data_IF_120931472839
#
_entry.id   IF_120931472839
#
_cell.length_a   1.000
_cell.length_b   1.000
_cell.length_c   1.000
_cell.angle_alpha   90.00
_cell.angle_beta   90.00
_cell.angle_gamma   90.00
#
_symmetry.space_group_name_H-M   'P 1'
#
loop_
_entity.id
_entity.type
_entity.pdbx_description
1 polymer ?
#
# COMPACT_ATOMS: atom_id res chain seq x y z
N UNK A 1 5.54 25.55 -23.00
CA UNK A 1 5.66 24.02 -21.97
C UNK A 1 5.32 22.87 -22.85
N UNK A 2 6.98 22.30 -22.66
CA UNK A 2 6.67 21.21 -23.92
C UNK A 2 5.68 20.30 -23.56
N UNK A 3 4.80 19.47 -24.57
CA UNK A 3 3.73 18.47 -23.84
C UNK A 3 3.99 17.55 -24.35
N UNK A 4 4.54 16.27 -23.74
CA UNK A 4 5.32 15.17 -23.60
C UNK A 4 4.36 14.37 -23.92
N UNK A 5 3.50 13.41 -25.07
CA UNK A 5 2.79 12.19 -25.46
C UNK A 5 3.00 11.41 -23.85
N UNK A 6 1.54 10.52 -23.72
CA UNK A 6 1.95 10.24 -22.56
C UNK A 6 2.54 8.58 -23.27
N UNK A 7 3.11 8.32 -23.93
CA UNK A 7 4.28 6.83 -24.31
C UNK A 7 5.69 7.80 -23.67
N UNK A 8 5.84 8.97 -24.04
CA UNK A 8 7.10 9.28 -23.48
C UNK A 8 7.31 9.31 -22.30
N UNK A 9 6.08 10.14 -21.65
CA UNK A 9 5.92 9.92 -20.31
C UNK A 9 6.45 8.81 -19.68
N UNK A 10 5.65 7.76 -20.06
CA UNK A 10 5.76 6.14 -19.87
C UNK A 10 7.09 5.51 -19.92
N UNK A 11 7.96 5.59 -20.70
CA UNK A 11 9.40 5.56 -20.99
C UNK A 11 10.02 6.37 -19.59
N UNK A 12 9.97 7.19 -19.26
CA UNK A 12 10.30 8.38 -18.65
C UNK A 12 10.14 7.51 -17.49
N UNK A 13 9.29 7.12 -16.98
CA UNK A 13 8.99 6.31 -15.98
C UNK A 13 9.39 4.83 -15.37
N UNK A 14 9.60 4.19 -16.64
CA UNK A 14 10.48 2.99 -16.53
C UNK A 14 11.27 3.32 -14.87
N UNK A 15 11.05 2.40 -14.17
CA UNK A 15 11.75 2.50 -12.88
C UNK A 15 12.78 0.73 -13.04
N UNK A 16 13.61 1.28 -12.46
CA UNK A 16 15.05 0.71 -12.52
C UNK A 16 14.88 -0.13 -10.80
N UNK A 17 14.30 -1.45 -10.85
CA UNK A 17 14.32 -2.43 -9.80
C UNK A 17 15.56 -2.74 -9.05
N UNK A 18 16.54 -2.76 -9.90
CA UNK A 18 18.01 -2.97 -9.52
C UNK A 18 18.47 -2.04 -9.00
N UNK A 19 18.09 -1.00 -8.95
CA UNK A 19 18.77 0.18 -8.47
C UNK A 19 17.99 0.79 -7.07
N UNK A 20 18.87 1.48 -6.00
CA UNK A 20 17.95 2.18 -5.12
C UNK A 20 17.12 3.15 -5.58
N UNK A 21 15.66 3.18 -5.43
CA UNK A 21 14.36 4.06 -5.56
C UNK A 21 14.84 5.15 -4.73
N UNK A 22 15.16 6.64 -5.25
CA UNK A 22 14.83 8.15 -4.14
C UNK A 22 13.20 8.09 -4.05
N UNK A 23 13.45 8.29 -2.71
CA UNK A 23 12.04 8.25 -1.89
C UNK A 23 11.14 10.06 -2.76
N UNK A 24 12.06 10.73 -2.77
CA UNK A 24 10.97 12.04 -2.83
C UNK A 24 11.16 12.20 -4.60
N UNK A 25 12.15 11.48 -5.58
CA UNK A 25 11.21 11.46 -6.47
C UNK A 25 10.27 10.44 -7.21
N UNK A 26 10.59 9.49 -6.41
CA UNK A 26 9.16 8.26 -6.65
C UNK A 26 7.87 9.00 -6.17
N UNK A 27 8.05 9.08 -4.62
CA UNK A 27 6.63 9.75 -4.43
C UNK A 27 5.88 11.12 -5.40
N UNK A 28 6.79 11.96 -6.19
CA UNK A 28 6.31 13.12 -6.82
C UNK A 28 6.07 12.16 -8.43
N UNK A 29 7.01 11.59 -9.13
CA UNK A 29 6.76 11.65 -10.28
C UNK A 29 5.81 9.97 -10.34
N UNK A 30 5.79 9.33 -9.77
CA UNK A 30 4.76 7.83 -9.27
C UNK A 30 3.51 7.68 -8.28
N UNK A 31 4.05 8.00 -7.01
CA UNK A 31 3.20 7.36 -6.08
C UNK A 31 1.73 8.37 -6.56
N UNK A 32 2.36 9.90 -6.41
CA UNK A 32 1.73 10.93 -6.03
C UNK A 32 0.13 10.92 -7.11
N UNK A 33 1.04 11.00 -8.52
CA UNK A 33 -0.11 10.55 -9.60
C UNK A 33 -0.58 9.47 -9.60
N UNK A 34 -0.53 8.85 -8.90
CA UNK A 34 -1.08 7.09 -9.19
C UNK A 34 -2.34 7.56 -7.80
N UNK A 35 -2.10 8.41 -7.09
CA UNK A 35 -3.33 8.11 -5.72
C UNK A 35 -4.60 9.12 -6.28
N UNK A 36 -3.73 10.46 -7.51
CA UNK A 36 -4.80 11.23 -7.90
C UNK A 36 -5.29 10.28 -9.10
N UNK A 37 -4.91 9.57 -9.26
CA UNK A 37 -5.26 8.80 -10.75
C UNK A 37 -6.65 7.88 -9.89
N UNK A 38 -6.33 7.07 -9.00
CA UNK A 38 -7.27 5.99 -8.31
C UNK A 38 -8.31 6.71 -8.31
N UNK A 39 -8.33 8.34 -7.26
CA UNK A 39 -9.74 9.03 -7.14
C UNK A 39 -10.15 9.29 -8.31
N UNK A 40 -9.74 9.70 -9.70
CA UNK A 40 -10.38 9.91 -10.39
C UNK A 40 -11.03 8.87 -11.38
N UNK A 41 -10.82 7.80 -10.87
CA UNK A 41 -11.04 6.34 -10.98
C UNK A 41 -12.67 5.93 -10.69
N UNK A 42 -12.54 6.40 -9.25
CA UNK A 42 -13.74 6.12 -8.56
C UNK A 42 -14.78 6.97 -8.49
N UNK A 43 -14.08 8.44 -8.91
CA UNK A 43 -15.31 9.29 -9.36
C UNK A 43 -16.07 8.80 -10.66
N UNK A 44 -14.93 8.60 -11.61
CA UNK A 44 -15.64 7.70 -13.07
C UNK A 44 -16.55 6.65 -12.89
N UNK A 45 -16.44 5.81 -11.77
CA UNK A 45 -17.41 4.79 -11.88
C UNK A 45 -18.40 5.08 -10.58
N UNK A 46 -18.78 7.00 -10.10
CA UNK A 46 -20.08 7.40 -9.26
C UNK A 46 -19.74 7.58 -8.05
N UNK A 47 -18.95 7.19 -7.41
CA UNK A 47 -18.60 7.50 -6.49
C UNK A 47 -17.99 8.93 -6.40
N UNK A 48 -18.80 9.31 -5.08
CA UNK A 48 -18.63 11.09 -4.83
C UNK A 48 -17.55 11.23 -4.28
N UNK A 49 -16.96 10.50 -3.63
CA UNK A 49 -15.80 10.91 -2.25
C UNK A 49 -14.19 10.09 -3.19
N UNK A 50 -13.65 10.65 -2.57
CA UNK A 50 -12.38 10.49 -2.80
C UNK A 50 -11.84 8.97 -1.87
N UNK A 51 -11.66 8.18 -2.78
CA UNK A 51 -11.25 6.77 -1.73
C UNK A 51 -9.76 6.82 -1.28
N UNK A 52 -8.49 7.51 -1.84
CA UNK A 52 -7.70 8.20 -0.89
C UNK A 52 -7.60 9.94 -0.16
N UNK A 53 -6.91 10.11 0.69
CA UNK A 53 -6.25 11.35 0.99
C UNK A 53 -5.75 11.90 0.24
N UNK A 54 -6.11 13.25 -0.49
CA UNK A 54 -4.82 13.92 -1.64
C UNK A 54 -3.76 14.24 -1.16
N UNK A 55 -3.71 13.95 0.29
CA UNK A 55 -1.77 14.38 0.93
C UNK A 55 -1.59 12.59 0.88
N UNK A 56 -2.09 11.85 0.73
CA UNK A 56 -1.65 10.14 1.30
C UNK A 56 -0.14 9.66 0.84
N UNK A 57 0.45 9.73 2.16
CA UNK A 57 1.99 9.17 2.35
C UNK A 57 2.06 7.67 1.92
N UNK A 58 3.39 7.37 0.85
CA UNK A 58 3.48 6.14 1.06
C UNK A 58 3.66 4.84 2.33
N UNK A 59 4.11 5.56 3.61
CA UNK A 59 3.82 5.40 4.74
C UNK A 59 2.83 4.68 5.09
N UNK A 60 1.86 5.11 4.67
CA UNK A 60 0.47 5.30 4.96
C UNK A 60 0.11 3.47 4.70
N UNK A 61 0.75 3.07 3.53
CA UNK A 61 0.86 1.67 2.91
C UNK A 61 1.61 0.60 4.38
N UNK A 62 2.49 1.16 4.92
CA UNK A 62 2.56 0.45 6.09
C UNK A 62 1.55 0.44 7.19
N UNK A 63 0.61 1.61 7.62
CA UNK A 63 -0.21 1.56 8.23
C UNK A 63 -1.42 -0.02 7.45
N UNK A 64 -1.77 0.64 6.93
CA UNK A 64 -2.79 -0.20 6.34
C UNK A 64 -2.40 -1.96 5.95
N UNK A 65 -1.24 -2.06 5.65
CA UNK A 65 -0.66 -3.49 6.46
C UNK A 65 -0.89 -3.90 7.85
N UNK A 66 -0.24 -3.19 8.38
CA UNK A 66 0.20 -3.68 9.93
C UNK A 66 -1.63 -3.62 10.91
N UNK A 67 -2.47 -2.31 10.25
CA UNK A 67 -3.93 -2.82 10.50
C UNK A 67 -4.27 -3.73 10.17
N UNK A 68 -4.51 -4.68 8.60
CA UNK A 68 -4.68 -5.63 8.14
C UNK A 68 -3.94 -7.26 8.90
N UNK A 69 -3.27 -7.24 9.22
CA UNK A 69 -2.17 -8.34 9.93
C UNK A 69 -2.88 -8.02 11.66
N UNK A 70 -2.87 -7.21 12.20
CA UNK A 70 -4.02 -7.21 13.74
C UNK A 70 -5.15 -7.63 13.34
N UNK A 71 -5.63 -7.11 12.60
CA UNK A 71 -7.25 -7.60 12.02
C UNK A 71 -7.44 -8.81 12.01
N UNK A 72 -6.79 -9.65 11.50
CA UNK A 72 -6.30 -10.61 11.35
C UNK A 72 -5.72 -11.65 12.54
N UNK A 73 -5.27 -10.93 13.60
CA UNK A 73 -5.18 -11.90 14.66
C UNK A 73 -3.54 -12.27 14.48
N UNK A 74 -2.59 -12.07 13.93
CA UNK A 74 -1.21 -12.25 13.20
C UNK A 74 -0.60 -11.29 14.18
N UNK A 75 0.58 -12.59 14.89
CA UNK A 75 1.33 -12.26 16.00
C UNK A 75 2.26 -10.83 15.41
N UNK A 76 2.19 -10.05 17.03
CA UNK A 76 2.81 -8.62 16.86
C UNK A 76 3.83 -8.69 16.02
N UNK A 77 4.67 -9.47 16.76
CA UNK A 77 6.30 -10.09 16.39
C UNK A 77 6.50 -10.54 14.67
N UNK A 78 5.41 -11.13 14.11
CA UNK A 78 5.20 -11.70 12.88
C UNK A 78 5.39 -10.36 12.00
N UNK A 79 4.13 -9.12 12.03
CA UNK A 79 4.20 -8.29 11.67
C UNK A 79 5.02 -6.95 11.93
N UNK A 80 6.03 -7.30 13.09
CA UNK A 80 6.93 -6.52 12.87
C UNK A 80 8.34 -6.74 12.18
N UNK A 81 8.17 -8.02 12.07
CA UNK A 81 9.25 -9.05 10.95
C UNK A 81 9.14 -8.45 9.53
N UNK A 82 7.84 -8.52 9.32
CA UNK A 82 7.40 -8.36 8.22
C UNK A 82 7.50 -6.74 7.84
N UNK A 83 7.19 -5.86 8.24
CA UNK A 83 7.52 -4.46 8.78
C UNK A 83 9.60 -4.03 8.47
N UNK A 84 9.87 -4.73 9.18
CA UNK A 84 11.78 -4.97 9.27
C UNK A 84 12.31 -3.83 10.20
N UNK A 85 11.38 -4.00 10.81
CA UNK A 85 11.20 -3.13 12.19
C UNK A 85 12.56 -3.82 13.11
N UNK A 86 13.67 -3.32 13.20
CA UNK A 86 14.52 -3.73 14.31
C UNK A 86 14.14 -4.14 15.58
N UNK A 87 13.58 -3.30 16.28
CA UNK A 87 12.74 -3.96 17.34
C UNK A 87 10.99 -3.95 17.40
N UNK A 88 10.58 -4.76 18.15
CA UNK A 88 8.88 -5.03 18.05
C UNK A 88 8.22 -4.48 19.13
N UNK A 89 8.99 -3.40 19.91
CA UNK A 89 8.32 -2.20 20.16
C UNK A 89 8.27 -1.54 19.48
N UNK A 90 9.08 -1.54 18.62
CA UNK A 90 8.37 -0.41 17.54
C UNK A 90 6.79 -0.36 16.94
N UNK A 91 6.50 -1.82 16.38
CA UNK A 91 5.47 -1.70 15.96
C UNK A 91 3.84 -1.78 17.25
N UNK A 92 4.84 -2.28 18.58
CA UNK A 92 3.80 -2.31 19.67
C UNK A 92 3.34 -1.00 19.63
N UNK A 93 4.47 0.04 19.77
CA UNK A 93 4.26 1.66 20.04
C UNK A 93 3.41 2.44 19.40
N UNK A 94 3.71 2.03 17.89
CA UNK A 94 2.88 2.47 16.77
C UNK A 94 1.50 2.09 16.61
N UNK A 95 1.30 0.96 17.03
CA UNK A 95 0.02 0.31 16.59
C UNK A 95 -0.92 -0.36 18.09
N UNK A 96 -0.70 -0.47 18.91
CA UNK A 96 -1.13 -0.43 20.05
C UNK A 96 -2.50 -0.54 20.13
N UNK A 97 -3.08 0.70 19.55
CA UNK A 97 -4.53 0.70 19.35
C UNK A 97 -5.08 -0.56 18.84
N UNK A 98 -4.80 -0.87 17.43
CA UNK A 98 -5.30 -1.84 16.80
C UNK A 98 -5.26 -3.59 17.30
N UNK A 99 -4.13 -3.76 18.04
CA UNK A 99 -3.83 -5.10 18.83
C UNK A 99 -4.06 -4.97 19.97
N UNK A 100 -5.28 -4.11 20.35
CA UNK A 100 -6.35 -4.10 21.71
C UNK A 100 -7.65 -3.98 21.05
N UNK A 101 -7.93 -5.14 20.88
CA UNK A 101 -9.32 -5.67 20.65
C UNK A 101 -10.04 -4.78 20.20
N UNK A 102 -10.77 -4.95 18.66
CA UNK A 102 -12.09 -4.33 17.99
C UNK A 102 -11.99 -5.03 17.34
N UNK A 103 -13.27 -5.53 17.22
CA UNK A 103 -13.88 -6.63 16.37
C UNK A 103 -14.06 -6.18 15.03
N UNK A 104 -13.59 -4.62 14.61
CA UNK A 104 -14.58 -3.68 13.61
C UNK A 104 -13.37 -4.15 12.38
N UNK A 105 -12.38 -4.67 12.64
CA UNK A 105 -11.32 -5.03 11.36
C UNK A 105 -11.54 -5.91 10.55
N UNK A 106 -12.65 -7.34 11.32
CA UNK A 106 -12.85 -8.79 10.25
C UNK A 106 -13.55 -8.23 8.88
N UNK A 107 -14.27 -6.88 9.04
CA UNK A 107 -15.43 -6.43 7.88
C UNK A 107 -14.72 -6.04 6.63
N UNK A 108 -13.48 -5.06 7.38
CA UNK A 108 -12.56 -5.02 6.15
C UNK A 108 -11.91 -5.92 5.55
N UNK A 109 -11.60 -7.28 6.24
CA UNK A 109 -10.78 -7.91 5.73
C UNK A 109 -11.08 -8.96 4.77
N UNK A 110 -13.13 -9.17 5.28
CA UNK A 110 -13.53 -9.75 3.87
C UNK A 110 -13.41 -9.03 2.76
N UNK A 111 -13.59 -7.66 2.50
CA UNK A 111 -13.25 -7.19 1.10
C UNK A 111 -12.23 -7.10 0.27
N UNK A 112 -10.99 -7.14 1.39
CA UNK A 112 -9.51 -7.42 0.77
C UNK A 112 -9.53 -9.28 0.88
N UNK A 113 -9.66 -9.41 1.53
CA UNK A 113 -9.45 -11.41 0.88
C UNK A 113 -10.09 -11.26 -0.44
N UNK A 114 -10.93 -10.69 -0.61
CA UNK A 114 -11.34 -10.76 -1.85
C UNK A 114 -10.69 -10.33 -3.13
N UNK A 115 -9.94 -9.36 -2.99
CA UNK A 115 -8.76 -8.88 -3.41
C UNK A 115 -7.92 -9.19 -3.85
N UNK A 116 -8.13 -10.66 -2.78
CA UNK A 116 -6.33 -11.40 -2.58
C UNK A 116 -6.56 -12.62 -4.18
N UNK A 117 -7.45 -12.49 -4.60
CA UNK A 117 -7.90 -13.64 -5.63
C UNK A 117 -7.20 -13.37 -7.15
N UNK A 118 -5.74 -14.10 -7.28
CA UNK A 118 -5.06 -13.48 -8.55
C UNK A 118 -5.32 -13.26 -9.67
N UNK A 119 -5.86 -12.04 -10.49
CA UNK A 119 -6.95 -11.98 -11.49
C UNK A 119 -6.01 -12.27 -12.62
N UNK A 120 -4.89 -12.95 -12.33
CA UNK A 120 -3.60 -13.03 -14.18
C UNK A 120 -2.98 -13.69 -13.86
N UNK A 121 -2.46 -14.28 -14.97
CA UNK A 121 -1.17 -15.06 -15.07
C UNK A 121 0.51 -14.56 -14.49
N UNK A 122 0.36 -12.85 -14.17
CA UNK A 122 1.61 -12.32 -13.93
C UNK A 122 2.02 -11.94 -12.68
N UNK A 123 1.23 -12.98 -11.18
CA UNK A 123 1.76 -12.29 -10.14
C UNK A 123 2.59 -13.86 -9.73
N UNK A 124 4.00 -13.09 -9.21
CA UNK A 124 4.44 -14.19 -8.65
C UNK A 124 4.70 -14.39 -7.52
N UNK A 125 4.39 -15.27 -6.71
CA UNK A 125 4.25 -15.28 -5.23
C UNK A 125 5.60 -15.21 -4.79
N UNK A 126 5.81 -14.29 -3.60
CA UNK A 126 6.96 -14.12 -2.84
C UNK A 126 7.38 -15.79 -1.86
N UNK A 127 8.19 -16.64 -2.23
CA UNK A 127 8.51 -17.01 -1.15
C UNK A 127 9.25 -16.95 -0.24
N UNK A 128 7.94 -17.12 0.88
CA UNK A 128 8.27 -17.39 2.40
C UNK A 128 9.44 -18.05 2.74
N UNK A 129 10.95 -17.89 3.14
CA UNK A 129 11.11 -18.22 4.06
C UNK A 129 10.84 -18.60 5.13
N UNK A 130 10.67 -19.99 5.26
CA UNK A 130 10.30 -21.03 6.54
C UNK A 130 11.32 -20.48 7.91
#
# INVERSE_FOLDING_TARGET
MAALSVAEATDRLALDWSASLRHQTFYKAVFRPAVLRANRLAHLAGDQTDVLPMKFKFHGLRHTYASLCAAAGIDVADVSRNLGHSKVTTTLDIYTHLFRTDDSASAAMAKLAALATPIGPNVVPLRQRI
#
